data_IF_143363006869
#
_entry.id   IF_143363006869
#
_cell.length_a   1.000
_cell.length_b   1.000
_cell.length_c   1.000
_cell.angle_alpha   90.00
_cell.angle_beta   90.00
_cell.angle_gamma   90.00
#
_symmetry.space_group_name_H-M   'P 1'
#
loop_
_entity.id
_entity.type
_entity.pdbx_description
1 polymer ?
#
# COMPACT_ATOMS: atom_id res chain seq x y z
N UNK A 1 3.47 7.63 -75.45
CA UNK A 1 3.71 8.31 -74.50
C UNK A 1 3.38 7.04 -73.36
N UNK A 2 3.74 6.59 -72.46
CA UNK A 2 3.98 5.22 -71.74
C UNK A 2 3.17 5.72 -70.56
N UNK A 3 2.05 5.20 -69.36
CA UNK A 3 1.66 5.81 -68.07
C UNK A 3 2.22 4.58 -67.62
N UNK A 4 3.20 4.80 -67.16
CA UNK A 4 3.64 3.24 -65.49
C UNK A 4 2.76 3.42 -64.37
N UNK A 5 1.38 3.12 -64.04
CA UNK A 5 1.03 2.29 -63.16
C UNK A 5 2.13 1.37 -62.15
N UNK A 6 2.17 1.64 -60.96
CA UNK A 6 2.92 1.28 -59.89
C UNK A 6 1.47 1.01 -58.93
N UNK A 7 1.52 -0.16 -58.81
CA UNK A 7 0.47 -0.79 -57.99
C UNK A 7 1.51 -1.23 -56.21
N UNK A 8 1.85 -0.34 -55.61
CA UNK A 8 2.48 -0.38 -53.93
C UNK A 8 1.17 -1.66 -53.35
N UNK A 9 1.20 -2.51 -53.46
CA UNK A 9 0.31 -3.44 -52.12
C UNK A 9 1.54 -3.18 -50.29
N UNK A 10 0.77 -2.58 -49.70
CA UNK A 10 1.68 -2.58 -48.77
C UNK A 10 0.86 -3.51 -47.57
N UNK A 11 1.38 -4.64 -47.43
CA UNK A 11 0.86 -6.13 -46.30
C UNK A 11 1.10 -5.19 -45.11
N UNK A 12 -0.36 -4.92 -44.58
CA UNK A 12 -0.09 -4.35 -43.11
C UNK A 12 -0.45 -6.16 -42.25
N UNK A 13 0.60 -6.86 -41.98
CA UNK A 13 0.46 -7.08 -40.75
C UNK A 13 -0.15 -7.16 -39.49
N UNK A 14 -1.05 -7.41 -39.37
CA UNK A 14 -2.31 -7.47 -38.29
C UNK A 14 -1.81 -8.44 -36.85
N UNK A 15 -0.84 -7.64 -36.30
CA UNK A 15 -0.31 -8.12 -35.25
C UNK A 15 -1.45 -8.38 -33.75
N UNK A 16 -2.38 -9.13 -34.38
CA UNK A 16 -3.33 -9.58 -33.09
C UNK A 16 -2.80 -10.15 -32.02
N UNK A 17 -2.44 -8.65 -31.00
CA UNK A 17 -1.77 -8.93 -30.07
C UNK A 17 -3.03 -10.32 -29.34
N UNK A 18 -3.14 -11.15 -29.13
CA UNK A 18 -4.24 -11.98 -28.48
C UNK A 18 -4.19 -11.81 -26.98
N UNK A 19 -4.51 -11.19 -26.31
CA UNK A 19 -4.62 -10.67 -24.90
C UNK A 19 -5.33 -11.74 -24.42
N UNK A 20 -5.05 -12.45 -23.96
CA UNK A 20 -5.29 -13.82 -23.23
C UNK A 20 -5.11 -13.21 -21.91
N UNK A 21 -6.64 -12.70 -22.18
CA UNK A 21 -6.96 -12.03 -20.42
C UNK A 21 -7.60 -13.57 -19.80
N UNK A 22 -6.49 -14.46 -19.33
CA UNK A 22 -6.89 -15.11 -18.34
C UNK A 22 -7.59 -14.51 -17.13
N UNK A 23 -8.83 -14.72 -17.37
CA UNK A 23 -9.27 -14.53 -15.99
C UNK A 23 -9.18 -15.34 -14.81
N UNK A 24 -8.64 -14.40 -13.76
CA UNK A 24 -7.69 -14.68 -12.68
C UNK A 24 -8.58 -15.29 -11.46
N UNK A 25 -8.87 -16.84 -11.62
CA UNK A 25 -9.71 -17.80 -10.99
C UNK A 25 -9.55 -16.93 -9.28
N UNK A 26 -10.33 -17.06 -8.89
CA UNK A 26 -10.71 -16.39 -7.68
C UNK A 26 -9.98 -17.93 -6.68
N UNK A 27 -8.49 -17.93 -5.72
CA UNK A 27 -8.40 -18.75 -5.24
C UNK A 27 -9.50 -19.87 -3.93
N UNK A 28 -9.30 -21.09 -4.99
CA UNK A 28 -10.63 -22.13 -3.84
C UNK A 28 -10.47 -22.04 -1.82
N UNK A 29 -10.95 -22.08 -1.20
CA UNK A 29 -11.39 -22.10 -0.10
C UNK A 29 -9.90 -22.69 0.61
N UNK A 30 -9.83 -23.90 0.22
CA UNK A 30 -8.58 -24.25 1.27
C UNK A 30 -7.10 -23.64 0.77
N UNK A 31 -7.22 -23.31 -0.39
CA UNK A 31 -6.13 -22.64 -0.71
C UNK A 31 -5.50 -21.21 -0.32
N UNK A 32 -6.80 -20.60 0.05
CA UNK A 32 -6.91 -19.32 1.28
C UNK A 32 -6.31 -19.27 2.42
N UNK A 33 -7.00 -20.92 2.87
CA UNK A 33 -6.98 -21.11 4.28
C UNK A 33 -4.97 -22.13 4.73
N UNK A 34 -4.65 -22.69 4.21
CA UNK A 34 -3.50 -23.71 3.89
C UNK A 34 -2.66 -23.14 3.14
N UNK A 35 -2.55 -22.26 1.92
CA UNK A 35 -1.66 -22.10 1.25
C UNK A 35 -0.59 -20.76 1.56
N UNK A 36 0.13 -19.80 1.29
CA UNK A 36 0.52 -18.43 0.86
C UNK A 36 0.20 -18.00 -0.89
N UNK A 37 -0.54 -16.95 -0.88
CA UNK A 37 -1.23 -16.02 -1.91
C UNK A 37 -0.22 -15.60 -2.56
N UNK A 38 -0.11 -15.61 -4.21
CA UNK A 38 0.66 -14.44 -4.42
C UNK A 38 0.25 -13.31 -4.45
N UNK A 39 1.06 -12.11 -4.54
CA UNK A 39 0.68 -10.60 -4.24
C UNK A 39 -0.69 -10.45 -5.36
N UNK A 40 -0.89 -10.96 -6.41
CA UNK A 40 -1.68 -10.90 -7.43
C UNK A 40 -2.98 -11.62 -6.50
N UNK A 41 -2.86 -12.83 -6.37
CA UNK A 41 -3.97 -13.35 -5.73
C UNK A 41 -4.72 -12.86 -4.34
N UNK A 42 -3.57 -11.80 -3.69
CA UNK A 42 -3.81 -11.37 -2.37
C UNK A 42 -5.29 -10.31 -2.68
N UNK A 43 -4.71 -9.38 -3.92
CA UNK A 43 -5.99 -8.73 -4.44
C UNK A 43 -7.25 -9.26 -5.00
N UNK A 44 -7.25 -10.21 -5.21
CA UNK A 44 -8.64 -11.41 -5.91
C UNK A 44 -9.32 -11.48 -4.01
N UNK A 45 -8.80 -11.78 -3.17
CA UNK A 45 -9.33 -11.87 -2.12
C UNK A 45 -9.79 -10.53 -0.42
N UNK A 46 -9.04 -9.50 -0.92
CA UNK A 46 -9.08 -8.71 0.00
C UNK A 46 -10.65 -7.61 -0.46
N UNK A 47 -11.37 -7.55 0.20
CA UNK A 47 -12.40 -6.63 -0.16
C UNK A 47 -12.86 -5.39 0.66
N UNK A 48 -11.90 -5.45 1.86
CA UNK A 48 -11.58 -3.98 2.74
C UNK A 48 -10.63 -3.86 3.05
N UNK A 49 -10.45 -2.42 3.76
CA UNK A 49 -9.45 -2.10 4.45
C UNK A 49 -8.79 -2.84 5.70
N UNK A 50 -10.09 -3.72 6.30
CA UNK A 50 -10.06 -4.56 7.58
C UNK A 50 -9.29 -5.85 6.98
N UNK A 51 -9.68 -6.37 5.73
CA UNK A 51 -9.07 -7.25 5.36
C UNK A 51 -7.91 -7.54 4.70
N UNK A 52 -7.28 -6.41 4.13
CA UNK A 52 -5.95 -5.77 3.66
C UNK A 52 -4.95 -6.01 5.30
N UNK A 53 -5.85 -5.32 6.42
CA UNK A 53 -4.65 -5.24 7.39
C UNK A 53 -4.16 -6.33 7.40
N UNK A 54 -5.42 -7.38 7.73
CA UNK A 54 -5.09 -9.00 8.81
C UNK A 54 -4.61 -9.38 8.05
N UNK A 55 -4.96 -9.82 6.90
CA UNK A 55 -4.17 -10.43 5.56
C UNK A 55 -2.56 -10.23 5.72
N UNK A 56 -2.10 -9.13 5.20
CA UNK A 56 -0.64 -8.29 5.72
C UNK A 56 -0.08 -8.75 7.01
N UNK A 57 -0.99 -8.54 8.38
CA UNK A 57 -0.20 -9.10 9.50
C UNK A 57 -0.09 -10.60 9.52
N UNK A 58 -0.76 -11.24 8.76
CA UNK A 58 -1.08 -12.94 9.06
C UNK A 58 0.37 -13.18 8.03
N UNK A 59 0.96 -12.57 6.73
CA UNK A 59 1.96 -12.95 5.83
C UNK A 59 2.92 -12.22 6.10
N UNK A 60 3.50 -11.14 6.87
CA UNK A 60 4.50 -10.25 6.80
C UNK A 60 4.58 -10.47 8.44
N UNK A 61 5.74 -10.93 8.50
CA UNK A 61 6.68 -10.64 10.07
C UNK A 61 7.42 -9.44 10.21
N UNK A 62 7.15 -8.84 10.89
CA UNK A 62 6.75 -7.89 11.83
C UNK A 62 9.25 -7.70 12.00
N UNK A 63 9.81 -7.11 12.05
CA UNK A 63 11.02 -7.06 12.15
C UNK A 63 11.59 -5.26 12.12
N UNK A 64 12.30 -4.94 13.57
CA UNK A 64 12.91 -3.35 13.39
C UNK A 64 13.90 -3.51 12.46
N UNK A 65 13.77 -2.60 11.10
CA UNK A 65 14.72 -1.97 10.48
C UNK A 65 15.55 -0.85 10.92
N UNK A 66 16.92 -1.13 11.07
CA UNK A 66 17.77 0.77 11.54
C UNK A 66 18.09 1.44 10.24
N UNK A 67 17.59 0.54 9.13
CA UNK A 67 17.93 1.67 8.07
C UNK A 67 16.16 2.12 7.51
N UNK A 68 16.25 3.83 7.09
CA UNK A 68 15.37 4.16 6.39
C UNK A 68 14.66 3.63 5.14
N UNK A 69 14.87 2.32 3.98
CA UNK A 69 14.43 1.84 3.18
C UNK A 69 13.10 1.34 3.13
N UNK A 70 12.61 1.81 2.35
CA UNK A 70 11.09 1.79 2.25
C UNK A 70 10.68 0.60 0.75
N UNK A 71 10.43 -0.20 1.17
CA UNK A 71 10.06 -1.56 0.20
C UNK A 71 8.66 -1.19 -0.03
N UNK A 72 8.07 -1.72 -1.71
CA UNK A 72 6.79 -1.82 -1.81
C UNK A 72 5.82 -2.51 -1.21
N UNK A 73 4.48 -2.74 -1.66
CA UNK A 73 3.84 -3.58 -0.81
C UNK A 73 4.17 -4.99 -1.41
N UNK A 74 4.74 -5.14 -3.15
CA UNK A 74 5.03 -6.41 -3.60
C UNK A 74 6.36 -6.93 -2.69
N UNK A 75 7.07 -6.17 -2.75
CA UNK A 75 8.46 -6.51 -2.32
C UNK A 75 8.34 -6.92 -0.72
N UNK A 76 7.88 -6.57 0.10
CA UNK A 76 7.81 -6.87 1.24
C UNK A 76 7.10 -7.73 1.56
N UNK A 77 5.79 -8.11 0.73
CA UNK A 77 5.26 -9.50 0.41
C UNK A 77 6.24 -10.78 -0.16
N UNK A 78 7.33 -10.08 -1.21
CA UNK A 78 7.78 -11.41 -1.30
C UNK A 78 8.85 -11.83 -0.29
N UNK A 79 9.20 -10.75 0.58
CA UNK A 79 10.34 -10.77 2.08
C UNK A 79 9.58 -11.53 2.83
N UNK A 80 8.59 -11.79 2.93
CA UNK A 80 7.96 -11.91 3.99
C UNK A 80 8.26 -11.26 5.40
N UNK A 81 8.72 -10.04 5.38
CA UNK A 81 9.29 -9.46 6.62
C UNK A 81 9.65 -7.83 6.21
N UNK A 82 9.43 -6.80 7.07
CA UNK A 82 8.79 -5.38 6.89
C UNK A 82 8.85 -4.79 8.49
N UNK A 83 9.14 -3.82 8.51
CA UNK A 83 8.94 -2.85 9.62
C UNK A 83 7.74 -1.97 9.43
N UNK A 84 7.50 -1.15 10.03
CA UNK A 84 6.41 -0.29 10.02
C UNK A 84 5.55 0.17 8.98
N UNK A 85 6.90 0.75 8.14
CA UNK A 85 6.69 1.80 6.90
C UNK A 85 6.68 0.52 5.72
N UNK A 86 7.30 -0.64 5.60
CA UNK A 86 7.02 -1.90 4.87
C UNK A 86 5.15 -2.43 4.84
N UNK A 87 4.79 -2.56 6.29
CA UNK A 87 3.61 -3.00 6.50
C UNK A 87 2.55 -2.23 6.16
N UNK A 88 2.54 -0.47 6.08
CA UNK A 88 1.82 0.74 5.93
C UNK A 88 1.94 0.40 4.51
N UNK A 89 2.40 0.50 3.75
CA UNK A 89 3.13 0.63 2.03
C UNK A 89 1.99 -0.96 1.30
N UNK A 90 2.02 -1.89 2.21
CA UNK A 90 1.38 -3.23 1.87
C UNK A 90 0.23 -2.92 1.94
N UNK A 91 -0.20 -2.57 3.17
CA UNK A 91 -2.06 -2.66 3.07
C UNK A 91 -2.40 -1.06 2.10
N UNK A 92 -1.78 0.06 2.08
CA UNK A 92 -1.91 0.87 1.16
C UNK A 92 -2.03 0.70 -0.52
N UNK A 93 -1.03 -0.26 -1.17
CA UNK A 93 -1.65 -0.32 -2.17
C UNK A 93 -2.25 -1.61 -2.38
N UNK A 94 -2.74 -2.63 -1.33
CA UNK A 94 -3.99 -3.31 -1.43
C UNK A 94 -5.11 -2.65 -1.60
N UNK A 95 -5.76 -1.45 -0.56
CA UNK A 95 -6.55 -0.68 -0.27
C UNK A 95 -6.87 0.26 -2.02
N UNK A 96 -5.53 0.92 -2.49
CA UNK A 96 -5.34 1.16 -3.38
C UNK A 96 -6.11 0.64 -4.68
N UNK A 97 -5.88 -0.70 -4.66
CA UNK A 97 -6.35 -1.43 -5.74
C UNK A 97 -7.66 -1.98 -5.71
N UNK A 98 -8.25 -2.01 -4.83
CA UNK A 98 -9.71 -1.79 -4.54
C UNK A 98 -10.54 -0.40 -5.04
N UNK A 99 -9.72 0.27 -5.37
CA UNK A 99 -9.83 1.93 -5.92
C UNK A 99 -10.40 2.63 -4.51
N UNK A 100 -9.82 2.34 -3.44
CA UNK A 100 -10.16 2.89 -2.04
C UNK A 100 -9.53 4.65 -1.70
N UNK A 101 -9.38 5.38 -0.61
CA UNK A 101 -8.35 6.41 -0.60
C UNK A 101 -8.00 5.61 0.22
N UNK A 102 -5.91 5.47 -0.03
CA UNK A 102 -5.77 5.23 1.28
C UNK A 102 -3.55 5.81 1.24
N UNK A 103 -3.40 6.41 2.00
CA UNK A 103 -1.78 6.79 2.67
C UNK A 103 -1.22 6.55 3.59
N UNK A 104 0.16 7.19 3.31
CA UNK A 104 0.76 6.25 4.74
C UNK A 104 1.40 7.59 5.51
N UNK A 105 0.93 7.58 6.85
CA UNK A 105 1.01 8.74 7.87
C UNK A 105 2.01 8.53 8.93
N UNK A 106 3.24 8.95 9.28
CA UNK A 106 3.80 8.80 10.23
C UNK A 106 3.80 9.57 11.50
N UNK A 107 3.10 9.30 12.58
CA UNK A 107 3.04 9.89 13.77
C UNK A 107 4.45 9.86 14.35
N UNK A 108 4.83 10.61 14.81
CA UNK A 108 5.91 10.88 16.00
C UNK A 108 5.56 11.65 17.02
N UNK A 109 6.44 12.03 18.16
CA UNK A 109 6.55 12.96 19.83
C UNK A 109 7.43 14.15 18.64
N UNK A 110 6.80 15.30 19.08
CA UNK A 110 7.66 16.30 18.65
C UNK A 110 8.82 16.78 19.10
N UNK A 111 9.26 15.75 19.98
CA UNK A 111 10.61 16.18 20.78
C UNK A 111 11.21 14.79 20.63
N UNK A 112 10.80 14.25 19.55
CA UNK A 112 11.58 12.39 19.18
C UNK A 112 11.79 12.18 17.91
N UNK A 113 12.92 11.74 17.08
CA UNK A 113 13.33 11.49 15.99
C UNK A 113 12.60 10.06 15.64
N UNK A 114 11.92 9.34 16.69
CA UNK A 114 11.43 8.27 16.27
C UNK A 114 9.82 8.32 15.92
N UNK A 115 9.55 7.64 14.81
CA UNK A 115 8.67 7.99 14.44
C UNK A 115 7.56 6.45 14.22
N UNK A 116 6.32 6.46 13.70
CA UNK A 116 5.58 5.51 13.30
C UNK A 116 5.12 4.97 12.54
N UNK A 117 4.82 4.26 11.12
CA UNK A 117 4.21 4.28 9.80
C UNK A 117 2.85 4.00 10.06
N UNK A 118 2.04 4.20 9.83
CA UNK A 118 0.74 3.57 9.48
C UNK A 118 -0.20 4.25 8.22
N UNK A 119 -0.66 3.02 7.94
CA UNK A 119 -1.70 3.15 6.60
C UNK A 119 -2.78 3.89 6.90
N UNK A 120 -3.21 4.78 6.36
CA UNK A 120 -4.82 5.63 6.82
C UNK A 120 -5.46 5.95 5.83
N UNK A 121 -6.72 6.08 5.14
CA UNK A 121 -7.72 6.04 5.05
C UNK A 121 -9.07 6.69 5.05
N UNK A 122 -9.57 6.70 3.87
CA UNK A 122 -11.39 6.24 3.85
C UNK A 122 -11.97 5.50 3.24
N UNK A 123 -12.78 4.60 4.11
CA UNK A 123 -13.68 3.60 3.40
C UNK A 123 -14.91 3.52 3.63
N UNK A 124 -15.73 3.86 3.03
CA UNK A 124 -17.36 3.98 2.82
C UNK A 124 -17.53 5.06 3.94
N UNK A 125 -17.24 6.41 3.92
CA UNK A 125 -17.39 7.12 4.64
C UNK A 125 -16.89 7.49 6.11
N UNK A 126 -16.25 6.12 6.11
CA UNK A 126 -15.13 6.17 7.69
C UNK A 126 -13.90 6.40 7.75
N UNK A 127 -13.21 6.92 8.29
CA UNK A 127 -11.91 6.70 8.59
C UNK A 127 -11.31 5.58 9.73
N UNK A 128 -10.05 5.12 8.56
CA UNK A 128 -9.35 4.00 9.11
C UNK A 128 -7.92 4.44 9.41
N UNK A 129 -7.50 3.75 10.44
CA UNK A 129 -5.88 3.36 10.42
C UNK A 129 -5.52 1.89 10.47
N UNK A 130 -4.53 1.58 9.59
CA UNK A 130 -3.72 -0.03 10.14
C UNK A 130 -2.51 0.20 10.67
N UNK A 131 -2.28 0.08 12.12
CA UNK A 131 -0.86 -0.10 12.61
C UNK A 131 -0.31 -1.32 12.96
N UNK A 132 0.56 -1.86 12.34
CA UNK A 132 1.52 -2.95 12.03
C UNK A 132 0.24 -4.06 11.63
N UNK A 133 -0.60 -3.74 10.76
CA UNK A 133 -1.86 -4.30 10.28
C UNK A 133 -2.35 -4.69 11.38
N UNK A 134 -2.75 -3.91 12.34
CA UNK A 134 -4.03 -4.14 13.03
C UNK A 134 -5.31 -3.15 12.67
N UNK A 135 -6.23 -3.23 11.99
CA UNK A 135 -7.66 -2.23 11.80
C UNK A 135 -7.91 -1.48 12.82
N UNK A 136 -7.85 -0.32 12.59
CA UNK A 136 -9.11 0.54 13.53
C UNK A 136 -9.67 1.66 13.02
N UNK A 137 -11.11 1.48 13.39
CA UNK A 137 -12.08 2.80 12.50
C UNK A 137 -11.80 3.81 13.47
N UNK A 138 -11.34 4.99 13.04
CA UNK A 138 -11.11 6.38 13.99
C UNK A 138 -11.83 7.65 13.58
N UNK A 139 -12.25 8.54 14.21
CA UNK A 139 -13.14 9.19 14.39
C UNK A 139 -12.69 10.81 13.78
N UNK A 140 -11.25 10.84 13.81
CA UNK A 140 -10.83 11.58 13.04
C UNK A 140 -8.84 11.40 13.59
N UNK A 141 -8.09 11.97 12.59
CA UNK A 141 -6.73 12.01 12.78
C UNK A 141 -6.23 11.83 14.30
N UNK A 142 -6.78 13.15 15.27
CA UNK A 142 -6.53 13.28 16.49
C UNK A 142 -7.01 11.99 17.07
N UNK A 143 -7.96 11.40 17.10
CA UNK A 143 -8.34 9.88 17.39
C UNK A 143 -6.88 8.71 17.01
N UNK A 144 -6.84 9.06 15.98
CA UNK A 144 -6.29 8.18 15.23
C UNK A 144 -4.74 8.22 15.94
N UNK A 145 -3.94 9.39 16.27
CA UNK A 145 -2.56 10.02 17.23
C UNK A 145 -2.68 9.24 18.40
N UNK A 146 -3.52 10.04 19.03
CA UNK A 146 -4.07 9.45 20.30
C UNK A 146 -4.05 7.61 20.75
N UNK A 147 -4.89 7.11 19.57
CA UNK A 147 -3.99 5.42 19.12
C UNK A 147 -2.48 4.82 19.62
N UNK A 148 -2.00 5.30 18.12
CA UNK A 148 -0.76 5.47 17.76
C UNK A 148 0.09 5.30 19.18
N UNK A 149 0.10 6.67 19.68
CA UNK A 149 0.62 7.18 21.01
C UNK A 149 0.49 6.25 22.14
N UNK A 150 -0.77 5.56 22.47
CA UNK A 150 -0.98 4.71 23.26
C UNK A 150 -0.33 2.88 23.06
N UNK A 151 -0.19 2.67 21.40
CA UNK A 151 0.28 1.58 21.35
C UNK A 151 2.01 1.74 21.41
N UNK A 152 2.86 3.03 20.96
CA UNK A 152 4.00 3.08 21.37
C UNK A 152 4.53 3.50 22.65
N UNK A 153 3.69 3.77 23.39
CA UNK A 153 3.92 3.82 24.65
C UNK A 153 4.50 5.45 25.07
N UNK A 154 4.03 6.61 24.01
CA UNK A 154 4.41 8.19 24.50
C UNK A 154 3.44 9.10 25.04
N UNK A 155 2.75 8.52 26.60
CA UNK A 155 2.10 8.92 26.99
C UNK A 155 2.56 10.31 27.39
N UNK A 156 1.88 11.53 27.54
CA UNK A 156 1.67 12.33 27.83
C UNK A 156 2.68 13.59 26.98
N UNK A 157 3.25 13.02 25.93
CA UNK A 157 3.59 13.71 24.63
C UNK A 157 2.79 14.43 23.56
N UNK A 158 3.59 15.52 22.93
CA UNK A 158 2.69 15.70 21.50
C UNK A 158 2.66 15.00 20.50
N UNK A 159 1.60 14.68 19.93
CA UNK A 159 2.44 14.31 18.61
C UNK A 159 2.09 14.83 17.33
N UNK A 160 2.53 15.15 16.38
CA UNK A 160 2.75 15.21 15.36
C UNK A 160 2.58 14.13 14.26
N UNK A 161 2.33 14.50 13.39
CA UNK A 161 1.79 13.53 11.88
C UNK A 161 2.41 14.95 10.11
N UNK A 162 3.16 13.67 9.90
CA UNK A 162 3.56 13.86 8.67
C UNK A 162 2.77 12.82 7.70
N UNK A 163 2.27 13.50 6.50
CA UNK A 163 1.77 12.36 5.28
C UNK A 163 2.64 12.48 4.31
N UNK A 164 3.21 11.08 4.11
CA UNK A 164 4.17 10.60 3.15
C UNK A 164 3.28 10.87 1.37
N UNK A 165 4.12 11.78 0.78
CA UNK A 165 3.41 12.04 -0.91
C UNK A 165 3.59 10.98 -1.46
N UNK A 166 2.85 9.76 -1.76
CA UNK A 166 2.95 8.92 -2.17
C UNK A 166 3.07 9.35 -3.87
N UNK A 167 3.15 10.21 -4.32
CA UNK A 167 3.02 10.91 -5.99
C UNK A 167 4.09 10.53 -6.15
N UNK A 168 4.50 9.04 -6.52
CA UNK A 168 5.75 8.81 -7.53
C UNK A 168 6.50 7.37 -6.67
N UNK A 169 5.49 6.59 -6.05
CA UNK A 169 5.95 4.96 -5.81
C UNK A 169 5.59 4.61 -7.19
N UNK A 170 6.61 4.55 -8.25
CA UNK A 170 6.44 4.45 -9.57
C UNK A 170 8.00 3.06 -9.07
N UNK A 171 8.28 1.90 -9.10
CA UNK A 171 9.14 1.19 -9.04
C UNK A 171 10.85 1.55 -9.44
N UNK A 172 11.26 2.99 -9.56
CA UNK A 172 11.89 3.35 -10.31
C UNK A 172 12.48 4.53 -9.48
N UNK A 173 12.44 5.25 -8.56
CA UNK A 173 12.20 6.68 -8.10
C UNK A 173 11.99 6.20 -6.41
N UNK A 174 13.76 6.22 -5.66
CA UNK A 174 14.17 6.43 -4.32
C UNK A 174 13.58 7.37 -3.43
N UNK A 175 13.35 9.07 -4.12
CA UNK A 175 13.68 9.94 -3.22
C UNK A 175 12.38 11.13 -3.60
N UNK A 176 11.48 10.73 -2.56
CA UNK A 176 10.21 11.79 -2.24
C UNK A 176 10.45 12.94 -1.32
N UNK A 177 9.96 13.98 -1.38
CA UNK A 177 9.73 14.92 -0.20
C UNK A 177 8.49 15.12 0.55
N UNK A 178 8.64 15.58 1.76
CA UNK A 178 8.35 15.43 2.75
C UNK A 178 8.07 16.96 2.85
N UNK A 179 6.11 17.12 3.24
CA UNK A 179 5.72 18.27 3.64
C UNK A 179 5.68 18.62 4.95
N UNK A 180 6.29 19.95 5.63
CA UNK A 180 6.23 20.14 6.51
C UNK A 180 4.94 19.37 8.20
N UNK A 181 5.69 18.94 8.88
CA UNK A 181 4.80 18.03 9.78
C UNK A 181 3.32 18.88 10.34
N UNK A 182 2.27 18.59 10.49
CA UNK A 182 0.97 18.98 11.31
C UNK A 182 1.18 18.60 12.82
N UNK A 183 0.72 19.97 13.29
CA UNK A 183 0.81 19.43 15.02
C UNK A 183 -0.49 19.16 15.22
N UNK A 184 -0.75 17.64 15.66
CA UNK A 184 -1.96 17.98 16.46
C UNK A 184 -2.05 17.39 17.68
N UNK A 185 -3.05 19.19 18.57
CA UNK A 185 -3.01 19.20 19.56
C UNK A 185 -4.07 18.24 20.25
#
# INVERSE_FOLDING_TARGET
>A
MMAVLIVGGISVSAFGSESNSKATEKPGWFRRVFQRLSWEEVHTVVSDPKSASAVVRQNILYQEDLGDTWSSGAETWSRESGDCEDLAAAVVELVRHLGGEAEIVIFHPVDSAAGHAVATGTWNGKQWISSNGFYYQVQSMKHAAELVAREMGWRNRSIAMVRGETDGISAASNTRTFRPPIVVR
#
